data_IF_531401337161
#
_entry.id   IF_531401337161
#
_cell.length_a   1.000
_cell.length_b   1.000
_cell.length_c   1.000
_cell.angle_alpha   90.00
_cell.angle_beta   90.00
_cell.angle_gamma   90.00
#
_symmetry.space_group_name_H-M   'P 1'
#
loop_
_entity.id
_entity.type
_entity.pdbx_description
1 polymer ?
#
# COMPACT_ATOMS: atom_id res chain seq x y z
N UNK A 1 59.61 46.03 -26.15
CA UNK A 1 60.25 46.80 -26.86
C UNK A 1 59.73 46.23 -28.38
N UNK A 2 58.60 45.26 -28.56
CA UNK A 2 57.81 44.71 -29.95
C UNK A 2 57.02 46.03 -30.21
N UNK A 3 56.94 46.69 -29.47
CA UNK A 3 55.64 47.69 -29.76
C UNK A 3 56.02 48.98 -30.39
N UNK A 4 57.47 49.37 -29.61
CA UNK A 4 58.48 50.76 -30.76
C UNK A 4 58.70 49.83 -32.05
N UNK A 5 59.21 48.94 -32.12
CA UNK A 5 59.37 48.80 -33.18
C UNK A 5 58.78 48.27 -34.44
N UNK A 6 57.63 48.30 -33.74
CA UNK A 6 56.20 47.86 -34.75
C UNK A 6 55.80 49.63 -35.30
N UNK A 7 55.86 50.10 -34.12
CA UNK A 7 55.82 51.67 -34.81
C UNK A 7 56.80 52.19 -34.97
N UNK A 8 57.99 52.02 -35.28
CA UNK A 8 59.36 52.73 -36.07
C UNK A 8 58.93 51.91 -37.64
N UNK A 9 58.47 50.73 -37.86
CA UNK A 9 58.57 50.35 -38.82
C UNK A 9 57.31 51.16 -39.56
N UNK A 10 56.06 51.05 -39.14
CA UNK A 10 55.46 52.09 -39.77
C UNK A 10 55.42 53.09 -40.00
N UNK A 11 56.22 54.22 -39.19
CA UNK A 11 56.63 55.71 -39.57
C UNK A 11 57.30 55.19 -40.65
N UNK A 12 58.40 54.27 -41.05
CA UNK A 12 59.19 54.44 -41.95
C UNK A 12 58.58 53.87 -43.53
N UNK A 13 57.71 53.17 -43.20
CA UNK A 13 56.66 52.80 -44.53
C UNK A 13 55.76 54.31 -44.54
N UNK A 14 55.69 54.67 -43.91
CA UNK A 14 54.91 55.87 -43.95
C UNK A 14 55.16 57.24 -44.52
N UNK A 15 56.97 57.41 -44.31
CA UNK A 15 57.86 58.15 -44.55
C UNK A 15 57.83 57.79 -45.87
N UNK A 16 58.20 56.68 -46.62
CA UNK A 16 58.70 56.37 -47.61
C UNK A 16 57.42 55.82 -48.42
N UNK A 17 56.14 55.94 -48.58
CA UNK A 17 55.58 56.41 -49.16
C UNK A 17 55.21 57.87 -49.28
N UNK A 18 55.18 58.28 -48.28
CA UNK A 18 54.97 59.96 -48.73
C UNK A 18 55.92 60.79 -49.58
N UNK A 19 57.18 60.37 -49.28
CA UNK A 19 58.27 60.43 -49.92
C UNK A 19 58.18 60.23 -51.53
N UNK A 20 57.79 58.97 -51.58
CA UNK A 20 57.57 58.32 -52.99
C UNK A 20 56.37 59.38 -53.99
N UNK A 21 55.55 59.62 -53.30
CA UNK A 21 54.36 59.94 -53.80
C UNK A 21 54.22 61.59 -54.05
N UNK A 22 55.43 62.28 -52.76
CA UNK A 22 55.66 63.91 -53.06
C UNK A 22 56.59 64.02 -54.52
N UNK A 23 57.78 63.03 -54.48
CA UNK A 23 58.69 62.90 -55.61
C UNK A 23 58.17 62.68 -56.79
N UNK A 24 56.53 61.66 -56.82
CA UNK A 24 56.28 61.78 -58.32
C UNK A 24 55.38 62.67 -58.47
N UNK A 25 54.66 63.57 -57.92
CA UNK A 25 53.84 64.89 -58.14
C UNK A 25 55.08 66.21 -58.38
N UNK A 26 56.15 65.94 -57.86
CA UNK A 26 57.06 66.82 -58.10
C UNK A 26 57.68 66.33 -59.47
N UNK A 27 58.16 65.61 -59.73
CA UNK A 27 58.46 65.07 -61.06
C UNK A 27 57.32 65.17 -62.10
N UNK A 28 55.80 65.01 -61.75
CA UNK A 28 54.69 65.05 -62.68
C UNK A 28 54.88 66.63 -62.74
N UNK A 29 54.62 67.36 -62.15
CA UNK A 29 54.75 68.87 -62.45
C UNK A 29 55.16 69.52 -63.28
N UNK A 30 57.06 69.12 -62.81
CA UNK A 30 58.35 69.16 -63.79
C UNK A 30 58.28 68.92 -64.70
N UNK A 31 57.31 68.10 -65.53
CA UNK A 31 56.90 67.34 -67.12
C UNK A 31 55.98 68.36 -67.55
N UNK A 32 55.71 69.51 -67.69
CA UNK A 32 55.06 69.99 -68.39
C UNK A 32 55.34 69.61 -69.93
N UNK A 33 54.92 68.56 -70.75
CA UNK A 33 55.02 68.09 -71.86
C UNK A 33 53.19 68.16 -72.24
N UNK A 34 53.11 68.37 -73.35
CA UNK A 34 51.60 68.63 -73.96
C UNK A 34 50.86 67.20 -73.78
N UNK A 35 49.64 67.48 -73.73
CA UNK A 35 48.80 66.32 -73.50
C UNK A 35 48.99 65.37 -74.97
N UNK A 36 49.49 64.47 -74.92
CA UNK A 36 48.34 63.07 -75.61
C UNK A 36 49.37 61.73 -76.13
N UNK A 37 49.96 61.54 -74.91
CA UNK A 37 50.43 60.38 -75.33
C UNK A 37 50.87 59.76 -73.91
N UNK A 38 49.88 59.38 -73.07
CA UNK A 38 49.70 58.54 -71.85
C UNK A 38 48.50 57.81 -71.50
N UNK A 39 47.99 57.30 -72.97
CA UNK A 39 46.42 57.03 -72.93
C UNK A 39 47.25 55.71 -72.76
N UNK A 40 46.22 54.22 -72.41
CA UNK A 40 45.99 53.25 -71.84
C UNK A 40 47.77 52.49 -71.06
N UNK A 41 48.68 52.55 -71.25
CA UNK A 41 50.02 52.09 -71.08
C UNK A 41 50.21 52.23 -68.73
N UNK A 42 49.50 53.96 -68.50
CA UNK A 42 50.00 53.88 -67.19
C UNK A 42 48.85 53.63 -66.40
N UNK A 43 47.37 53.59 -66.92
CA UNK A 43 46.82 53.14 -66.42
C UNK A 43 46.39 51.62 -66.26
N UNK A 44 47.05 50.92 -67.31
CA UNK A 44 47.36 49.22 -67.17
C UNK A 44 48.08 49.41 -66.06
N UNK A 45 49.17 49.69 -65.55
CA UNK A 45 50.56 49.68 -64.47
C UNK A 45 49.74 50.26 -63.25
N UNK A 46 48.87 51.04 -63.60
CA UNK A 46 47.84 51.16 -62.03
C UNK A 46 47.06 50.57 -61.23
N UNK A 47 46.04 49.72 -62.86
CA UNK A 47 45.37 48.60 -62.68
C UNK A 47 45.86 47.25 -61.98
N UNK A 48 47.07 46.90 -62.80
CA UNK A 48 48.11 46.10 -61.96
C UNK A 48 48.15 46.22 -60.88
N UNK A 49 48.69 47.39 -60.35
CA UNK A 49 49.17 47.92 -58.87
C UNK A 49 48.19 47.54 -57.84
N UNK A 50 46.98 47.91 -58.38
CA UNK A 50 45.92 48.18 -57.44
C UNK A 50 45.44 46.38 -57.87
N UNK A 51 45.38 45.74 -58.82
CA UNK A 51 45.73 44.38 -58.66
C UNK A 51 46.53 43.24 -57.96
N UNK A 52 47.74 43.84 -57.66
CA UNK A 52 48.73 43.52 -57.19
C UNK A 52 48.82 43.50 -55.63
N UNK A 53 47.63 45.28 -54.82
CA UNK A 53 47.39 45.33 -53.23
C UNK A 53 46.20 44.95 -53.07
N UNK A 54 45.60 44.30 -54.22
CA UNK A 54 44.10 43.71 -53.43
C UNK A 54 44.49 42.16 -53.44
N UNK A 55 45.36 41.70 -54.36
CA UNK A 55 45.57 40.01 -55.12
C UNK A 55 46.01 39.67 -53.62
N UNK A 56 47.05 40.47 -52.86
CA UNK A 56 47.97 39.91 -52.01
C UNK A 56 47.53 39.40 -50.58
N UNK A 57 46.03 39.31 -50.31
CA UNK A 57 45.40 38.56 -49.74
C UNK A 57 45.00 37.38 -49.49
N UNK A 58 45.33 36.75 -51.31
CA UNK A 58 45.06 35.45 -51.82
C UNK A 58 45.26 33.93 -50.98
N UNK A 59 46.09 34.15 -49.87
CA UNK A 59 46.75 33.20 -48.68
C UNK A 59 45.80 33.10 -47.86
N UNK A 60 45.42 33.84 -46.90
CA UNK A 60 44.13 33.74 -45.68
C UNK A 60 42.79 33.47 -46.39
N UNK A 61 42.66 33.09 -47.42
CA UNK A 61 41.03 32.70 -48.16
C UNK A 61 41.09 31.32 -47.81
N UNK A 62 41.88 30.52 -47.32
CA UNK A 62 41.78 28.95 -47.34
C UNK A 62 41.87 28.72 -45.94
N UNK A 63 42.42 29.40 -44.81
CA UNK A 63 42.56 29.18 -44.08
C UNK A 63 41.21 29.66 -43.25
N UNK A 64 40.54 30.60 -43.59
CA UNK A 64 39.28 31.47 -43.20
C UNK A 64 38.35 30.44 -43.87
N UNK A 65 37.92 29.77 -44.60
CA UNK A 65 37.29 28.25 -45.41
C UNK A 65 37.72 27.27 -44.52
N UNK A 66 38.67 26.74 -44.10
CA UNK A 66 38.74 25.86 -42.80
C UNK A 66 38.26 26.22 -41.43
N UNK A 67 38.49 27.33 -40.94
CA UNK A 67 37.93 27.55 -39.98
C UNK A 67 35.91 27.55 -39.60
N UNK A 68 35.84 28.28 -41.12
CA UNK A 68 34.29 28.08 -41.49
C UNK A 68 33.74 26.79 -41.02
N UNK A 69 34.42 25.86 -42.00
CA UNK A 69 34.27 24.52 -42.04
C UNK A 69 33.91 23.87 -40.78
N UNK A 70 35.13 24.04 -39.98
CA UNK A 70 35.26 23.93 -38.69
C UNK A 70 33.95 24.31 -37.55
N UNK A 71 33.61 25.75 -37.89
CA UNK A 71 32.49 25.81 -37.20
C UNK A 71 31.19 25.80 -37.57
N UNK A 72 30.42 25.08 -38.45
CA UNK A 72 30.09 24.74 -39.19
C UNK A 72 29.14 23.34 -38.71
N UNK A 73 30.62 22.57 -38.99
CA UNK A 73 30.55 20.78 -38.11
C UNK A 73 30.36 21.23 -36.70
N UNK A 74 31.01 21.93 -35.45
CA UNK A 74 30.87 22.22 -34.53
C UNK A 74 29.25 22.62 -33.75
N UNK A 75 28.72 23.57 -34.91
CA UNK A 75 27.29 24.03 -35.26
C UNK A 75 26.62 23.18 -34.80
N UNK A 76 26.71 21.69 -35.86
CA UNK A 76 25.46 20.80 -36.29
C UNK A 76 26.28 19.85 -34.59
N UNK A 77 27.49 19.70 -34.73
CA UNK A 77 26.93 18.58 -33.59
C UNK A 77 26.55 19.47 -32.13
N UNK A 78 26.77 20.32 -31.94
CA UNK A 78 26.21 21.37 -30.97
C UNK A 78 24.45 21.38 -31.10
N UNK A 79 24.30 21.60 -32.26
CA UNK A 79 22.44 20.89 -32.16
C UNK A 79 21.98 19.90 -31.97
N UNK A 80 22.72 18.79 -32.49
CA UNK A 80 22.58 17.17 -32.34
C UNK A 80 22.48 16.81 -30.90
N UNK A 81 23.20 17.57 -30.16
CA UNK A 81 23.82 17.57 -28.54
C UNK A 81 22.47 17.81 -27.85
N UNK A 82 22.04 19.58 -28.27
CA UNK A 82 20.99 20.41 -27.65
C UNK A 82 19.61 19.36 -27.75
N UNK A 83 19.49 18.52 -29.13
CA UNK A 83 18.41 17.30 -29.84
C UNK A 83 18.45 16.45 -28.97
N UNK A 84 19.71 15.85 -28.36
CA UNK A 84 19.74 14.62 -27.18
C UNK A 84 19.51 15.27 -25.78
N UNK A 85 19.91 15.86 -25.68
CA UNK A 85 19.75 16.73 -23.87
C UNK A 85 18.45 16.71 -24.06
N UNK A 86 16.95 17.42 -24.85
CA UNK A 86 16.10 17.87 -24.88
C UNK A 86 15.44 16.61 -24.75
N UNK A 87 15.64 15.41 -25.57
CA UNK A 87 14.97 14.02 -25.27
C UNK A 87 15.30 13.61 -24.36
N UNK A 88 16.39 13.85 -23.38
CA UNK A 88 16.43 12.92 -22.42
C UNK A 88 15.68 14.05 -21.16
N UNK A 89 15.43 15.40 -21.55
CA UNK A 89 14.76 16.05 -20.56
C UNK A 89 13.59 15.74 -20.37
N UNK A 90 12.63 15.25 -21.97
CA UNK A 90 11.31 14.61 -21.41
C UNK A 90 11.67 13.52 -21.32
N UNK A 91 12.49 12.51 -21.29
CA UNK A 91 12.19 11.57 -21.12
C UNK A 91 12.38 11.13 -19.06
N UNK A 92 13.06 12.27 -18.80
CA UNK A 92 13.45 12.42 -17.29
C UNK A 92 12.34 13.37 -17.12
N UNK A 93 11.43 14.01 -17.00
CA UNK A 93 10.13 14.44 -16.72
C UNK A 93 9.09 13.51 -16.82
N UNK A 94 8.97 12.78 -17.72
CA UNK A 94 7.77 11.58 -18.04
C UNK A 94 8.30 10.61 -16.76
N UNK A 95 9.44 10.04 -16.47
CA UNK A 95 9.54 9.13 -15.06
C UNK A 95 9.51 9.72 -13.90
N UNK A 96 9.54 11.42 -13.57
CA UNK A 96 9.16 12.20 -12.67
C UNK A 96 8.04 12.06 -12.25
N UNK A 97 6.94 12.33 -13.21
CA UNK A 97 5.42 12.47 -13.29
C UNK A 97 5.07 10.99 -13.16
N UNK A 98 5.45 9.90 -13.51
CA UNK A 98 5.29 8.62 -13.56
C UNK A 98 5.36 7.90 -11.87
N UNK A 99 6.78 8.80 -11.21
CA UNK A 99 6.92 8.80 -9.78
C UNK A 99 6.20 9.28 -8.69
N UNK A 100 5.53 10.29 -8.78
CA UNK A 100 4.83 11.11 -8.25
C UNK A 100 3.20 10.76 -8.17
N UNK A 101 2.69 10.17 -9.33
CA UNK A 101 1.72 9.20 -9.38
C UNK A 101 1.86 8.00 -8.27
N UNK A 102 3.08 6.80 -8.54
CA UNK A 102 3.29 5.85 -7.45
C UNK A 102 3.52 6.42 -6.07
N UNK A 103 4.09 7.64 -5.35
CA UNK A 103 4.00 8.14 -4.42
C UNK A 103 2.72 8.59 -3.94
N UNK A 104 1.77 9.27 -4.81
CA UNK A 104 0.04 9.74 -4.48
C UNK A 104 -0.18 7.90 -4.20
N UNK A 105 -0.23 7.12 -4.60
CA UNK A 105 -0.85 6.29 -4.69
C UNK A 105 -0.52 5.47 -3.10
N UNK A 106 0.56 4.87 -3.17
CA UNK A 106 1.52 4.66 -2.06
C UNK A 106 1.28 5.55 -0.58
N UNK A 107 0.73 6.38 -1.01
CA UNK A 107 0.43 7.36 0.37
C UNK A 107 -1.13 7.28 0.65
N UNK A 108 -1.68 6.98 -0.15
CA UNK A 108 -2.88 6.55 -0.07
C UNK A 108 -3.05 5.14 0.61
N UNK A 109 -2.18 4.03 0.31
CA UNK A 109 -2.51 3.19 1.04
C UNK A 109 -1.87 2.72 2.32
N UNK A 110 -0.92 3.61 2.69
CA UNK A 110 -0.55 3.83 4.28
C UNK A 110 -1.31 4.53 4.93
N UNK A 111 -1.84 5.55 4.13
CA UNK A 111 -3.42 5.78 5.22
C UNK A 111 -4.18 5.01 5.28
N UNK A 112 -4.52 4.05 4.46
CA UNK A 112 -5.86 3.29 4.50
C UNK A 112 -5.39 2.18 5.49
N UNK A 113 -4.01 1.42 5.46
CA UNK A 113 -3.29 0.94 6.08
C UNK A 113 -3.76 1.53 7.73
N UNK A 114 -3.14 2.53 7.83
CA UNK A 114 -3.28 3.39 9.12
C UNK A 114 -4.78 3.09 9.76
N UNK A 115 -5.71 3.04 9.51
CA UNK A 115 -7.46 3.54 9.53
C UNK A 115 -7.36 1.96 9.64
N UNK A 116 -7.45 1.04 8.76
CA UNK A 116 -7.28 -0.67 9.40
C UNK A 116 -6.68 -1.09 10.93
N UNK A 117 -5.46 -0.37 10.86
CA UNK A 117 -4.81 -0.64 12.25
C UNK A 117 -5.10 0.12 13.45
N UNK A 118 -5.75 0.95 13.61
CA UNK A 118 -6.69 1.82 14.33
C UNK A 118 -7.68 0.91 14.86
N UNK A 119 -8.40 0.65 13.89
CA UNK A 119 -9.38 -0.59 13.42
C UNK A 119 -9.65 -1.62 14.64
N UNK A 120 -8.03 -2.15 14.00
CA UNK A 120 -7.93 -3.34 15.36
C UNK A 120 -7.71 -3.39 16.32
N UNK A 121 -7.24 -1.96 16.29
CA UNK A 121 -6.92 -1.56 17.95
C UNK A 121 -7.95 -1.67 18.68
N UNK A 122 -9.16 -0.80 18.60
CA UNK A 122 -10.26 -0.07 18.71
C UNK A 122 -11.06 -2.25 19.16
N UNK A 123 -10.73 -2.52 18.34
CA UNK A 123 -11.84 -4.23 18.65
C UNK A 123 -10.95 -4.48 19.61
N UNK A 124 -9.32 -5.29 19.48
CA UNK A 124 -8.59 -5.51 20.34
C UNK A 124 -8.99 -5.26 21.68
N UNK A 125 -9.17 -3.73 22.05
CA UNK A 125 -9.67 -3.03 23.29
C UNK A 125 -11.35 -3.39 23.51
N UNK A 126 -11.77 -3.91 22.41
CA UNK A 126 -13.38 -4.24 22.89
C UNK A 126 -13.34 -5.83 23.34
N UNK A 127 -12.30 -6.57 22.84
CA UNK A 127 -12.65 -8.00 23.28
C UNK A 127 -11.99 -8.59 24.00
N UNK A 128 -11.06 -7.57 24.69
CA UNK A 128 -10.52 -7.53 25.70
C UNK A 128 -11.12 -6.90 27.54
N UNK A 129 -12.12 -5.94 27.20
CA UNK A 129 -13.15 -5.96 27.98
C UNK A 129 -14.67 -6.54 27.92
N UNK A 130 -14.94 -7.22 27.36
CA UNK A 130 -15.50 -8.50 26.86
C UNK A 130 -15.28 -9.41 27.78
N UNK A 131 -13.59 -9.92 27.32
CA UNK A 131 -13.10 -11.16 28.00
C UNK A 131 -12.98 -11.11 29.61
N UNK A 132 -13.25 -9.59 29.92
CA UNK A 132 -13.13 -9.27 31.24
C UNK A 132 -14.12 -9.22 31.89
N UNK A 133 -15.05 -8.89 31.59
CA UNK A 133 -16.58 -8.86 31.80
C UNK A 133 -16.73 -10.46 31.97
N UNK A 134 -16.59 -11.66 30.68
CA UNK A 134 -16.70 -13.06 31.21
C UNK A 134 -15.99 -13.94 31.84
N UNK A 135 -15.20 -13.18 32.39
CA UNK A 135 -14.37 -13.84 33.73
C UNK A 135 -15.03 -13.48 34.39
N UNK A 136 -15.61 -12.20 35.04
CA UNK A 136 -15.81 -11.98 36.47
C UNK A 136 -17.40 -12.56 36.36
N UNK A 137 -18.13 -12.99 35.31
CA UNK A 137 -18.79 -13.81 35.06
C UNK A 137 -18.93 -15.44 35.46
N UNK A 138 -18.38 -15.66 35.29
CA UNK A 138 -17.70 -17.14 35.61
C UNK A 138 -16.85 -17.24 36.96
N UNK A 139 -16.23 -16.58 37.36
CA UNK A 139 -16.28 -16.11 38.76
C UNK A 139 -17.60 -16.10 39.75
N UNK A 140 -18.28 -15.21 39.29
CA UNK A 140 -19.81 -15.44 39.87
C UNK A 140 -20.54 -16.83 39.78
N UNK A 141 -20.29 -17.26 39.19
CA UNK A 141 -21.31 -18.86 38.42
C UNK A 141 -20.53 -19.42 39.25
N UNK A 142 -19.40 -19.74 39.75
CA UNK A 142 -18.68 -20.09 40.25
C UNK A 142 -18.44 -20.53 42.07
N UNK A 143 -18.84 -19.02 42.52
CA UNK A 143 -19.10 -18.79 43.97
C UNK A 143 -20.73 -19.52 43.86
N UNK A 144 -21.97 -19.07 43.13
CA UNK A 144 -22.87 -19.97 43.50
C UNK A 144 -22.85 -20.88 43.15
N UNK A 145 -22.16 -21.73 42.47
CA UNK A 145 -22.20 -23.20 42.27
C UNK A 145 -21.59 -23.92 43.54
N UNK A 146 -20.35 -23.28 44.23
CA UNK A 146 -19.91 -23.50 45.11
C UNK A 146 -20.93 -22.99 46.57
N UNK A 147 -21.67 -22.46 46.71
CA UNK A 147 -22.67 -22.16 47.88
C UNK A 147 -24.18 -22.81 47.61
N UNK A 148 -24.64 -23.37 46.31
CA UNK A 148 -25.12 -24.44 45.90
C UNK A 148 -24.78 -25.67 46.60
N UNK A 149 -23.65 -25.92 46.58
CA UNK A 149 -23.29 -27.29 46.74
C UNK A 149 -23.18 -27.24 48.69
N UNK A 150 -23.29 -26.20 49.02
CA UNK A 150 -23.24 -25.96 50.71
C UNK A 150 -24.18 -26.34 50.98
N UNK A 151 -25.13 -25.81 50.33
CA UNK A 151 -26.72 -26.14 50.66
C UNK A 151 -27.47 -27.16 50.37
N UNK A 152 -27.07 -27.65 49.34
CA UNK A 152 -27.55 -29.12 49.48
C UNK A 152 -26.84 -30.70 50.27
N UNK A 153 -25.87 -30.32 50.56
CA UNK A 153 -24.68 -30.92 51.57
C UNK A 153 -25.64 -30.62 52.99
N UNK A 154 -26.02 -29.23 53.38
CA UNK A 154 -26.73 -29.06 54.44
C UNK A 154 -27.92 -29.82 54.58
N UNK A 155 -28.57 -29.63 53.44
CA UNK A 155 -30.05 -30.28 53.21
C UNK A 155 -29.83 -31.69 53.48
N UNK A 156 -29.23 -32.29 52.80
CA UNK A 156 -28.45 -33.85 53.16
C UNK A 156 -28.50 -34.34 54.72
N UNK A 157 -27.95 -33.49 54.96
CA UNK A 157 -27.57 -33.95 56.97
C UNK A 157 -28.69 -33.27 57.45
N UNK A 158 -29.58 -32.69 57.47
CA UNK A 158 -30.99 -32.01 57.81
C UNK A 158 -32.29 -33.39 57.72
N UNK A 159 -31.80 -33.77 56.50
CA UNK A 159 -32.95 -34.88 55.83
C UNK A 159 -33.02 -36.45 56.52
N UNK A 160 -31.35 -36.75 56.75
CA UNK A 160 -30.81 -37.48 57.83
C UNK A 160 -31.30 -37.76 59.14
N UNK A 161 -31.16 -36.33 59.75
CA UNK A 161 -31.71 -36.29 60.83
C UNK A 161 -33.10 -36.23 60.96
N UNK A 162 -33.92 -36.03 60.25
CA UNK A 162 -35.24 -35.89 60.23
C UNK A 162 -35.91 -37.52 60.12
N UNK A 163 -35.08 -37.82 59.27
CA UNK A 163 -35.20 -39.48 59.16
C UNK A 163 -34.91 -40.11 60.44
N UNK A 164 -34.26 -39.99 60.77
CA UNK A 164 -33.34 -40.66 62.03
C UNK A 164 -34.87 -40.61 63.14
N UNK A 165 -35.10 -39.12 63.75
CA UNK A 165 -36.27 -38.91 64.31
C UNK A 165 -37.70 -39.21 64.22
N UNK A 166 -38.03 -39.31 62.72
CA UNK A 166 -38.99 -40.16 62.01
C UNK A 166 -38.81 -42.01 62.85
N UNK A 167 -38.15 -42.25 62.39
CA UNK A 167 -37.59 -43.76 62.59
C UNK A 167 -37.76 -44.03 64.26
N UNK A 168 -37.16 -42.79 65.51
CA UNK A 168 -37.37 -42.92 67.02
C UNK A 168 -38.37 -42.80 67.51
N UNK A 169 -39.66 -41.64 66.50
CA UNK A 169 -40.83 -41.67 66.83
C UNK A 169 -41.62 -42.41 66.14
N UNK A 170 -41.86 -43.64 65.16
CA UNK A 170 -42.23 -44.79 64.84
C UNK A 170 -42.19 -45.91 66.07
N UNK A 171 -41.02 -45.77 66.60
CA UNK A 171 -40.82 -46.27 67.89
C UNK A 171 -41.07 -46.67 69.21
N UNK A 172 -41.69 -45.26 69.12
CA UNK A 172 -42.35 -44.67 70.64
C UNK A 172 -43.66 -44.95 70.31
N UNK A 173 -44.30 -44.15 68.90
CA UNK A 173 -45.97 -44.93 68.67
C UNK A 173 -46.14 -45.88 68.78
N UNK A 174 -44.81 -46.64 68.07
CA UNK A 174 -44.99 -48.85 68.43
C UNK A 174 -44.83 -49.26 69.36
N UNK A 175 -44.57 -48.36 70.47
CA UNK A 175 -43.82 -48.89 72.14
C UNK A 175 -45.54 -48.09 72.85
N UNK A 176 -45.78 -46.90 72.54
CA UNK A 176 -47.57 -46.84 72.94
C UNK A 176 -48.85 -47.65 72.33
N UNK A 177 -48.50 -48.10 71.00
CA UNK A 177 -49.52 -49.48 70.92
C UNK A 177 -49.27 -50.42 71.13
N UNK A 178 -48.28 -50.97 71.70
CA UNK A 178 -48.24 -52.27 72.40
C UNK A 178 -48.81 -52.33 73.82
N UNK A 179 -49.31 -51.10 74.27
CA UNK A 179 -50.82 -51.24 75.79
C UNK A 179 -51.89 -50.87 74.94
N UNK A 180 -52.11 -50.99 73.68
CA UNK A 180 -53.83 -50.79 73.03
C UNK A 180 -53.84 -51.73 72.09
N UNK A 181 -54.13 -52.84 72.35
CA UNK A 181 -55.44 -53.50 71.36
C UNK A 181 -54.44 -54.67 70.52
N UNK A 182 -55.41 -55.54 70.22
CA UNK A 182 -55.23 -57.05 69.43
C UNK A 182 -56.12 -56.52 68.17
N UNK A 183 -55.95 -56.67 66.96
CA UNK A 183 -57.33 -56.94 66.03
C UNK A 183 -56.65 -56.84 65.01
N UNK A 184 -56.74 -57.63 63.99
CA UNK A 184 -57.14 -57.65 62.68
C UNK A 184 -56.02 -56.93 61.66
N UNK A 185 -55.19 -58.11 61.05
CA UNK A 185 -55.32 -59.20 59.62
C UNK A 185 -55.85 -58.07 58.83
N UNK A 186 -55.13 -57.84 57.81
CA UNK A 186 -54.62 -57.94 55.97
C UNK A 186 -53.84 -57.62 55.24
N UNK A 187 -52.81 -58.70 54.98
CA UNK A 187 -53.09 -59.43 53.13
C UNK A 187 -52.67 -58.19 52.31
N UNK A 188 -52.27 -57.73 51.16
CA UNK A 188 -51.58 -58.34 50.29
C UNK A 188 -50.17 -57.97 49.14
N UNK A 189 -49.18 -58.16 49.00
CA UNK A 189 -48.87 -58.66 47.08
C UNK A 189 -49.13 -57.08 46.95
N UNK A 190 -48.47 -57.50 45.64
CA UNK A 190 -47.18 -58.06 44.42
C UNK A 190 -46.66 -56.95 44.11
N UNK A 191 -45.49 -57.00 43.86
CA UNK A 191 -44.31 -57.62 42.56
C UNK A 191 -45.09 -57.74 41.02
N UNK A 192 -44.01 -57.37 40.30
CA UNK A 192 -44.21 -57.62 38.50
C UNK A 192 -43.81 -56.49 37.68
N UNK A 193 -42.77 -56.35 37.74
CA UNK A 193 -42.10 -56.89 36.18
C UNK A 193 -42.35 -56.90 34.83
N UNK A 194 -41.37 -56.78 33.80
CA UNK A 194 -41.00 -56.45 32.59
C UNK A 194 -42.20 -56.77 31.35
N UNK A 195 -42.71 -55.47 30.48
CA UNK A 195 -43.12 -55.83 29.24
C UNK A 195 -42.35 -54.97 28.37
N UNK A 196 -41.95 -55.62 27.25
CA UNK A 196 -41.39 -55.46 25.84
C UNK A 196 -41.89 -54.50 25.24
N UNK A 197 -41.20 -53.28 24.44
CA UNK A 197 -41.76 -51.96 23.56
C UNK A 197 -42.84 -53.09 22.47
N UNK A 198 -43.59 -52.14 22.33
CA UNK A 198 -44.72 -52.17 21.49
C UNK A 198 -44.37 -50.73 21.27
N UNK A 199 -43.50 -50.41 20.00
CA UNK A 199 -43.63 -49.08 19.69
C UNK A 199 -44.73 -48.55 19.47
N UNK A 200 -45.34 -47.62 20.42
CA UNK A 200 -46.47 -46.98 20.05
C UNK A 200 -45.49 -45.62 19.26
N UNK A 201 -46.56 -44.94 18.59
CA UNK A 201 -46.31 -43.73 17.21
C UNK A 201 -46.26 -42.71 18.67
N UNK A 202 -44.86 -42.10 18.84
CA UNK A 202 -44.34 -41.27 19.33
C UNK A 202 -44.28 -40.27 18.18
N UNK A 203 -44.78 -39.00 18.63
CA UNK A 203 -44.84 -37.90 17.57
C UNK A 203 -44.76 -36.87 18.10
N UNK A 204 -43.99 -35.70 17.98
CA UNK A 204 -43.07 -34.65 18.06
C UNK A 204 -43.89 -33.51 17.60
N UNK A 205 -44.07 -32.66 18.33
CA UNK A 205 -44.85 -31.20 17.75
C UNK A 205 -43.79 -30.04 16.68
N UNK A 206 -42.57 -30.38 17.66
CA UNK A 206 -41.72 -29.35 17.53
C UNK A 206 -40.26 -29.96 18.01
N UNK A 207 -39.24 -29.44 17.84
CA UNK A 207 -37.68 -29.33 18.35
C UNK A 207 -37.55 -29.21 19.94
N UNK A 208 -38.15 -28.52 20.65
CA UNK A 208 -38.67 -28.09 22.08
C UNK A 208 -38.97 -29.37 22.76
N UNK A 209 -40.51 -29.96 22.18
CA UNK A 209 -40.58 -31.32 22.84
C UNK A 209 -39.77 -32.18 22.49
N UNK A 210 -38.85 -32.90 21.49
CA UNK A 210 -37.95 -33.61 21.46
C UNK A 210 -36.98 -33.40 22.62
N UNK A 211 -36.31 -32.37 22.65
CA UNK A 211 -35.69 -31.85 23.72
C UNK A 211 -35.92 -32.01 24.62
N UNK A 212 -36.76 -31.94 25.29
CA UNK A 212 -37.18 -31.81 26.08
C UNK A 212 -37.80 -33.58 26.91
N UNK A 213 -37.81 -34.03 26.03
CA UNK A 213 -37.87 -35.75 25.96
C UNK A 213 -36.80 -36.29 26.30
N UNK A 214 -35.70 -35.33 25.69
CA UNK A 214 -34.20 -36.07 25.91
C UNK A 214 -33.95 -37.09 24.54
N UNK A 215 -34.76 -36.69 23.63
CA UNK A 215 -34.56 -37.85 22.45
C UNK A 215 -33.98 -36.77 21.31
N UNK A 216 -33.10 -35.75 21.46
CA UNK A 216 -32.44 -34.51 20.51
C UNK A 216 -31.01 -34.95 20.20
N UNK A 217 -30.35 -35.67 19.10
CA UNK A 217 -30.63 -34.85 18.07
C UNK A 217 -31.17 -36.25 17.30
N UNK A 218 -32.57 -35.92 16.52
CA UNK A 218 -33.26 -37.56 16.34
C UNK A 218 -33.40 -37.71 14.96
N UNK A 219 -33.19 -39.09 14.42
CA UNK A 219 -32.41 -39.49 13.11
C UNK A 219 -33.98 -40.47 12.37
N UNK A 220 -33.59 -39.98 11.23
CA UNK A 220 -34.73 -40.36 9.89
C UNK A 220 -34.87 -41.56 10.26
N UNK A 221 -35.58 -42.38 10.89
CA UNK A 221 -36.07 -43.85 11.22
C UNK A 221 -36.70 -44.13 12.74
N UNK A 222 -35.88 -43.21 13.44
CA UNK A 222 -35.95 -42.92 14.77
C UNK A 222 -38.20 -42.85 15.42
N UNK A 223 -38.66 -43.57 16.22
CA UNK A 223 -40.01 -43.65 16.84
C UNK A 223 -39.86 -42.03 17.28
N UNK A 224 -40.84 -41.44 16.00
CA UNK A 224 -41.30 -40.02 16.32
C UNK A 224 -40.91 -38.89 15.04
N UNK A 225 -39.51 -39.30 14.74
CA UNK A 225 -38.99 -38.16 13.76
C UNK A 225 -40.41 -37.56 12.23
N UNK A 226 -40.06 -36.96 11.97
CA UNK A 226 -41.27 -36.21 10.97
C UNK A 226 -40.37 -35.03 10.71
N UNK A 227 -40.78 -34.85 9.22
CA UNK A 227 -39.97 -34.09 8.22
C UNK A 227 -39.65 -32.88 8.69
N UNK A 228 -40.69 -32.34 9.45
CA UNK A 228 -41.07 -31.24 10.16
C UNK A 228 -39.95 -30.44 11.33
N UNK A 229 -39.59 -31.68 11.39
CA UNK A 229 -38.32 -31.60 12.86
C UNK A 229 -36.74 -31.53 12.38
N UNK A 230 -36.61 -31.46 10.79
CA UNK A 230 -35.31 -31.61 10.11
C UNK A 230 -35.58 -30.32 9.06
N UNK A 231 -35.14 -29.57 9.58
CA UNK A 231 -35.13 -28.16 9.14
C UNK A 231 -35.04 -28.29 7.62
N UNK A 232 -33.47 -28.66 7.27
CA UNK A 232 -32.48 -28.46 6.24
C UNK A 232 -32.73 -30.08 5.26
N UNK A 233 -33.43 -31.28 5.70
CA UNK A 233 -33.37 -32.26 5.07
C UNK A 233 -32.53 -33.20 4.96
N UNK A 234 -31.55 -32.91 6.09
CA UNK A 234 -30.61 -34.26 6.11
C UNK A 234 -30.57 -36.01 6.68
N UNK A 235 -31.52 -35.83 7.36
CA UNK A 235 -32.07 -37.04 7.90
C UNK A 235 -31.54 -36.66 9.72
N UNK A 236 -31.35 -35.40 10.01
CA UNK A 236 -30.95 -35.35 11.76
C UNK A 236 -31.81 -33.98 12.16
N UNK A 237 -32.77 -34.52 12.96
CA UNK A 237 -34.15 -33.72 12.90
C UNK A 237 -33.35 -32.96 14.80
N UNK A 238 -33.80 -31.08 14.84
CA UNK A 238 -33.83 -30.63 15.94
C UNK A 238 -31.90 -30.36 16.62
N UNK A 239 -31.21 -30.66 15.52
CA UNK A 239 -29.37 -29.98 15.82
C UNK A 239 -29.45 -28.73 16.49
#
# INVERSE_FOLDING_TARGET
MEFLLVLLVAIAWFTFVGLGIMWFVFKFIKRNRPANKYGRNSLIALLVLILALVGFDASGASERAAELQELKAAKEELTSKNKNLEYEIASLSAKYEESLIKVEEASAEILENENAAKELEEQKTAFAKEKEELTAKITSLEEQVANAESVTVALESEVEDLKSQAKAQSVSVAAAAASSSAGSSNSSSSSGETASAAASPVSYKNCSAVRAAGAAPIYKGDPGYGSHLDRDGDGIGCE
#
